data_IF_664953928635
#
_entry.id   IF_664953928635
#
_cell.length_a   1.000
_cell.length_b   1.000
_cell.length_c   1.000
_cell.angle_alpha   90.00
_cell.angle_beta   90.00
_cell.angle_gamma   90.00
#
_symmetry.space_group_name_H-M   'P 1'
#
loop_
_entity.id
_entity.type
_entity.pdbx_description
1 polymer ?
#
# COMPACT_ATOMS: atom_id res chain seq x y z
N UNK A 1 15.69 3.13 -13.77
CA UNK A 1 15.48 2.08 -13.50
C UNK A 1 14.69 2.79 -12.07
N UNK A 2 13.05 2.81 -11.86
CA UNK A 2 12.78 3.31 -10.73
C UNK A 2 13.00 2.40 -9.21
N UNK A 3 13.47 3.16 -8.24
CA UNK A 3 13.87 2.63 -7.20
C UNK A 3 12.85 2.51 -6.22
N UNK A 4 12.38 1.66 -5.58
CA UNK A 4 10.79 1.15 -4.66
C UNK A 4 11.35 0.78 -3.24
N UNK A 5 11.07 1.69 -2.12
CA UNK A 5 10.78 1.23 -0.64
C UNK A 5 10.10 0.75 0.02
N UNK A 6 9.81 -0.41 0.17
CA UNK A 6 8.56 -0.58 0.81
C UNK A 6 7.95 -0.81 2.08
N UNK A 7 7.20 -0.30 2.86
CA UNK A 7 7.12 0.24 4.47
C UNK A 7 6.36 -1.46 4.44
N UNK A 8 6.23 -1.73 5.80
CA UNK A 8 5.58 -3.11 6.89
C UNK A 8 5.80 -3.05 7.56
N UNK A 9 4.57 -3.64 8.69
CA UNK A 9 4.68 -3.66 9.74
C UNK A 9 4.36 -5.35 10.24
N UNK A 10 3.84 -6.13 9.74
CA UNK A 10 3.95 -7.88 10.17
C UNK A 10 3.69 -8.83 8.69
N UNK A 11 3.06 -10.01 8.43
CA UNK A 11 3.31 -10.66 7.42
C UNK A 11 4.32 -10.41 6.34
N UNK A 12 3.38 -9.35 5.90
CA UNK A 12 4.19 -9.16 4.20
C UNK A 12 3.65 -9.78 3.03
N UNK A 13 2.65 -10.61 3.05
CA UNK A 13 2.09 -11.26 1.98
C UNK A 13 1.69 -10.14 0.62
N UNK A 14 1.70 -9.17 0.57
CA UNK A 14 1.38 -7.98 0.06
C UNK A 14 3.03 -7.68 -0.43
N UNK A 15 3.78 -7.51 0.37
CA UNK A 15 5.33 -7.41 -0.34
C UNK A 15 5.69 -9.00 -1.08
N UNK A 16 5.72 -9.90 -0.52
CA UNK A 16 5.75 -10.94 -1.63
C UNK A 16 5.29 -11.06 -2.69
N UNK A 17 3.85 -10.37 -2.98
CA UNK A 17 3.25 -10.22 -4.27
C UNK A 17 4.16 -9.41 -5.00
N UNK A 18 4.36 -8.03 -4.70
CA UNK A 18 5.36 -7.22 -5.49
C UNK A 18 6.87 -7.92 -6.06
N UNK A 19 7.29 -8.77 -4.95
CA UNK A 19 8.31 -9.76 -5.03
C UNK A 19 8.21 -10.67 -6.02
N UNK A 20 7.54 -10.89 -6.28
CA UNK A 20 6.89 -12.19 -7.53
C UNK A 20 6.76 -11.05 -8.90
N UNK A 21 6.16 -10.29 -8.93
CA UNK A 21 5.69 -9.66 -10.33
C UNK A 21 7.12 -9.28 -10.89
N UNK A 22 7.93 -9.23 -10.48
CA UNK A 22 9.29 -9.27 -11.40
C UNK A 22 8.76 -7.61 -12.00
N UNK A 23 8.60 -6.58 -11.51
CA UNK A 23 8.43 -5.24 -11.63
C UNK A 23 9.61 -4.86 -12.27
N UNK A 24 9.12 -3.61 -13.87
CA UNK A 24 10.51 -2.91 -14.77
C UNK A 24 10.76 -2.15 -13.19
N UNK A 25 10.45 -1.35 -11.97
CA UNK A 25 11.35 -1.28 -11.01
C UNK A 25 12.25 -1.89 -9.98
N UNK A 26 13.30 -1.37 -8.94
CA UNK A 26 13.50 -2.35 -8.25
C UNK A 26 13.22 -1.73 -6.87
N UNK A 27 13.31 -3.02 -6.05
CA UNK A 27 12.89 -2.91 -4.49
C UNK A 27 14.03 -2.83 -3.89
N UNK A 28 14.72 -1.49 -3.49
CA UNK A 28 15.85 -0.95 -3.18
C UNK A 28 15.76 -1.36 -1.74
N UNK A 29 14.89 -1.66 -0.94
CA UNK A 29 14.92 -1.78 0.82
C UNK A 29 13.20 -1.72 1.19
N UNK A 30 13.21 -2.63 2.40
CA UNK A 30 11.86 -2.93 2.94
C UNK A 30 12.40 -2.68 4.59
N UNK A 31 11.20 -1.58 4.71
CA UNK A 31 11.39 -1.16 6.20
C UNK A 31 10.28 -1.54 7.28
N UNK A 32 10.79 -1.90 8.38
CA UNK A 32 9.21 -2.27 9.33
C UNK A 32 9.67 -1.53 10.35
N UNK A 33 8.57 -1.16 10.95
CA UNK A 33 8.63 -0.38 12.83
C UNK A 33 8.45 -1.65 13.58
N UNK A 34 8.71 -2.73 13.42
CA UNK A 34 8.81 -3.76 13.72
C UNK A 34 9.61 -4.95 13.89
N UNK A 35 10.65 -5.22 14.43
CA UNK A 35 11.55 -5.95 14.09
C UNK A 35 11.32 -8.12 14.34
N UNK A 36 10.44 -7.72 14.47
CA UNK A 36 9.54 -10.10 14.61
C UNK A 36 8.97 -9.36 13.31
N UNK A 37 8.60 -8.67 12.40
CA UNK A 37 7.95 -8.68 11.23
C UNK A 37 8.17 -9.85 10.44
N UNK A 38 6.91 -10.72 10.06
CA UNK A 38 7.70 -11.49 8.94
C UNK A 38 8.20 -10.83 7.70
N UNK A 39 7.71 -10.00 7.06
CA UNK A 39 7.92 -9.38 5.78
C UNK A 39 9.41 -8.93 5.61
N UNK A 40 10.23 -9.10 7.12
CA UNK A 40 11.74 -8.39 6.51
C UNK A 40 12.33 -10.00 6.58
N UNK A 41 11.80 -11.12 6.95
CA UNK A 41 12.48 -12.40 6.12
C UNK A 41 12.04 -12.60 4.60
N UNK A 42 11.18 -12.26 4.65
CA UNK A 42 10.71 -12.51 2.71
C UNK A 42 11.52 -11.56 1.90
N UNK A 43 11.69 -10.51 2.94
CA UNK A 43 12.61 -9.64 2.26
C UNK A 43 14.44 -9.97 1.86
N UNK A 44 15.07 -10.86 3.02
CA UNK A 44 15.99 -10.93 3.13
C UNK A 44 16.11 -11.99 2.44
N UNK A 45 15.29 -13.63 1.97
CA UNK A 45 15.31 -13.83 1.67
C UNK A 45 15.35 -13.82 -0.03
N UNK A 46 14.67 -12.58 -0.62
CA UNK A 46 14.96 -11.80 -1.85
C UNK A 46 16.36 -11.12 -2.12
N UNK A 47 17.29 -11.31 -1.39
CA UNK A 47 18.23 -10.44 -1.20
C UNK A 47 17.78 -9.16 -1.55
N UNK A 48 16.98 -8.53 -0.90
CA UNK A 48 16.42 -7.16 -0.89
C UNK A 48 17.00 -6.34 1.24
N UNK A 49 17.71 -5.23 0.81
CA UNK A 49 18.26 -4.64 1.77
C UNK A 49 16.71 -4.39 2.99
N UNK A 50 17.25 -4.47 4.39
CA UNK A 50 16.17 -4.26 5.29
C UNK A 50 17.01 -3.41 6.40
N UNK A 51 15.75 -2.79 6.90
CA UNK A 51 16.04 -1.57 7.71
C UNK A 51 14.86 -2.09 9.17
N UNK A 52 15.18 -1.77 10.03
CA UNK A 52 13.88 -1.90 11.21
C UNK A 52 14.02 -0.07 12.09
N UNK A 53 12.86 0.06 12.21
CA UNK A 53 13.03 1.83 12.74
C UNK A 53 11.94 1.64 13.55
N UNK A 54 12.01 2.01 14.71
CA UNK A 54 10.62 1.41 15.94
C UNK A 54 10.16 2.42 16.52
N UNK A 55 9.14 3.00 16.18
CA UNK A 55 8.75 4.05 16.84
C UNK A 55 8.78 4.46 18.46
N UNK A 56 9.15 3.29 19.15
CA UNK A 56 8.98 3.16 20.66
C UNK A 56 10.52 3.77 21.16
N UNK A 57 11.33 4.07 19.80
CA UNK A 57 12.67 4.23 19.91
C UNK A 57 12.68 6.24 19.49
N UNK A 58 11.51 6.88 19.45
CA UNK A 58 11.71 8.19 19.28
C UNK A 58 10.80 8.71 20.10
N UNK A 59 11.10 10.30 20.71
CA UNK A 59 9.99 11.13 21.25
C UNK A 59 9.24 11.28 20.96
N UNK A 60 8.96 11.81 19.64
CA UNK A 60 7.91 12.07 19.06
C UNK A 60 7.51 11.06 17.31
N UNK A 61 6.06 11.62 16.90
CA UNK A 61 5.92 10.73 15.38
C UNK A 61 6.86 11.65 14.62
N UNK A 62 6.84 12.89 14.95
CA UNK A 62 7.71 13.47 13.77
C UNK A 62 9.27 13.01 13.40
N UNK A 63 9.72 12.38 14.57
CA UNK A 63 11.30 12.15 14.94
C UNK A 63 11.24 10.33 14.22
N UNK A 64 10.28 10.13 14.72
CA UNK A 64 10.23 8.50 13.80
C UNK A 64 10.23 8.75 12.40
N UNK A 65 8.93 9.77 11.83
CA UNK A 65 8.93 9.55 10.57
C UNK A 65 9.69 10.51 9.74
N UNK A 66 11.04 11.21 10.58
CA UNK A 66 12.15 11.93 9.62
C UNK A 66 13.47 10.46 9.94
N UNK A 67 13.30 9.93 10.14
CA UNK A 67 14.77 8.77 10.65
C UNK A 67 14.06 7.40 9.17
N UNK A 68 12.04 7.63 9.50
CA UNK A 68 12.43 6.55 8.04
C UNK A 68 12.65 7.61 7.12
N UNK A 69 12.39 8.59 7.22
CA UNK A 69 12.41 9.74 5.75
C UNK A 69 14.09 9.68 5.30
N UNK A 70 14.93 9.77 6.04
CA UNK A 70 16.27 9.48 5.99
C UNK A 70 16.80 8.42 5.55
N UNK A 71 15.88 7.04 6.02
CA UNK A 71 16.72 5.96 5.51
C UNK A 71 16.07 5.40 3.59
N UNK A 72 15.28 6.08 3.78
CA UNK A 72 14.18 6.36 2.28
C UNK A 72 15.16 6.72 1.39
N UNK A 73 15.96 8.37 1.64
CA UNK A 73 16.87 9.22 1.24
C UNK A 73 18.41 8.22 1.11
N UNK A 74 18.12 7.51 2.00
CA UNK A 74 19.76 6.64 1.88
C UNK A 74 19.62 5.59 0.87
N UNK A 75 18.50 4.89 0.48
CA UNK A 75 18.37 3.57 0.05
C UNK A 75 17.94 5.00 -1.59
N UNK A 76 18.02 5.69 -2.05
CA UNK A 76 17.72 6.71 -3.00
C UNK A 76 16.46 6.36 -3.36
N UNK A 77 15.25 6.22 -2.75
CA UNK A 77 14.13 5.52 -2.93
C UNK A 77 13.40 6.97 -4.26
N UNK A 78 13.01 6.15 -5.28
CA UNK A 78 11.98 7.55 -6.30
C UNK A 78 10.21 7.20 -5.30
N UNK A 79 10.00 6.46 -4.94
CA UNK A 79 8.73 6.28 -4.57
C UNK A 79 8.90 4.92 -3.40
N UNK A 80 7.50 4.91 -2.47
CA UNK A 80 7.34 4.39 -1.16
C UNK A 80 5.90 3.66 -1.87
N UNK A 81 6.07 2.37 -1.30
CA UNK A 81 4.82 1.19 -1.62
C UNK A 81 4.47 0.96 0.02
N UNK A 82 2.99 1.34 0.78
CA UNK A 82 2.76 1.57 1.83
C UNK A 82 2.19 -0.60 1.72
N UNK A 83 2.86 -1.45 2.57
CA UNK A 83 2.45 -2.87 1.99
C UNK A 83 2.12 -3.22 3.85
N UNK A 84 1.02 -3.05 4.49
CA UNK A 84 0.09 -3.59 5.65
C UNK A 84 1.19 -2.37 6.20
N UNK A 85 1.95 -1.10 6.25
CA UNK A 85 2.06 -0.68 7.20
C UNK A 85 1.08 -0.03 8.24
N UNK A 86 1.25 -0.05 9.29
CA UNK A 86 0.10 0.29 10.85
C UNK A 86 0.39 1.14 11.30
N UNK A 87 1.09 2.07 11.41
CA UNK A 87 1.20 3.31 11.45
C UNK A 87 0.95 4.50 10.63
N UNK A 88 0.00 5.39 11.25
CA UNK A 88 -0.41 6.81 10.54
C UNK A 88 0.53 7.55 10.40
N UNK A 89 1.11 8.08 8.96
CA UNK A 89 2.30 9.00 9.10
C UNK A 89 1.49 10.44 9.13
N UNK A 90 2.90 10.83 9.80
CA UNK A 90 2.60 12.68 9.68
C UNK A 90 2.14 13.15 8.53
N UNK A 91 1.50 14.39 8.28
CA UNK A 91 1.71 15.24 6.96
C UNK A 91 2.97 15.67 6.21
N UNK A 92 4.07 16.06 7.33
CA UNK A 92 4.97 16.36 7.08
C UNK A 92 5.69 15.11 5.98
N UNK A 93 5.92 13.90 6.75
CA UNK A 93 6.38 12.61 6.09
C UNK A 93 5.48 12.53 4.72
N UNK A 94 4.62 12.61 4.73
CA UNK A 94 3.13 12.70 3.92
C UNK A 94 3.83 13.27 2.35
N UNK A 95 4.05 14.73 2.49
CA UNK A 95 4.02 16.22 2.08
C UNK A 95 5.43 15.54 1.21
N UNK A 96 6.47 15.07 2.10
CA UNK A 96 8.16 14.74 1.11
C UNK A 96 7.96 13.59 0.15
N UNK A 97 6.83 12.76 0.24
CA UNK A 97 6.52 11.89 -0.45
C UNK A 97 5.25 11.95 -1.37
N UNK A 98 4.35 13.35 -1.41
CA UNK A 98 3.26 13.10 -2.20
C UNK A 98 3.44 12.69 -4.30
N UNK A 99 2.25 12.58 -4.33
CA UNK A 99 2.70 11.75 -5.83
C UNK A 99 3.38 10.42 -5.84
N UNK A 100 4.22 9.90 -5.35
CA UNK A 100 5.25 9.28 -4.95
C UNK A 100 4.89 7.82 -3.94
N UNK A 101 3.86 8.01 -3.52
CA UNK A 101 3.36 7.26 -2.13
C UNK A 101 2.22 6.35 -2.32
N UNK A 102 2.11 4.64 -2.58
CA UNK A 102 0.84 4.10 -2.80
C UNK A 102 0.32 3.41 -1.32
N UNK A 103 -0.38 3.39 -1.47
CA UNK A 103 -1.09 2.36 -0.08
C UNK A 103 -2.50 1.05 -0.92
N UNK A 104 -2.29 0.29 -0.09
CA UNK A 104 -3.93 -0.80 -0.35
C UNK A 104 -4.41 -0.86 0.69
N UNK A 105 -5.54 -0.32 0.34
CA UNK A 105 -6.86 -0.45 1.79
C UNK A 105 -8.01 -1.62 1.46
N UNK A 106 -7.72 -2.36 2.31
CA UNK A 106 -9.10 -3.47 2.50
C UNK A 106 -10.39 -3.02 1.94
N UNK A 107 -10.86 -2.26 1.35
CA UNK A 107 -12.34 -1.98 1.48
C UNK A 107 -12.19 -1.22 -0.24
N UNK A 108 -13.83 -1.22 -0.35
CA UNK A 108 -14.19 0.02 -1.76
C UNK A 108 -14.36 1.47 -1.16
N UNK A 109 -13.00 2.04 -1.64
CA UNK A 109 -12.85 3.75 -1.42
C UNK A 109 -14.16 4.54 -1.93
N UNK A 110 -14.88 5.63 -1.07
CA UNK A 110 -14.26 5.70 -0.31
C UNK A 110 -15.18 5.17 1.15
N UNK A 111 -15.55 4.32 0.91
CA UNK A 111 -16.42 3.29 2.22
C UNK A 111 -15.56 2.72 2.96
N UNK A 112 -15.20 2.29 4.45
CA UNK A 112 -14.76 1.56 5.37
C UNK A 112 -13.21 2.14 5.42
N UNK A 113 -13.04 3.25 5.30
CA UNK A 113 -11.64 3.95 6.13
C UNK A 113 -11.58 3.54 7.07
N UNK A 114 -10.17 3.48 7.41
CA UNK A 114 -9.37 2.29 8.77
C UNK A 114 -9.56 1.42 9.18
N UNK A 115 -9.62 0.92 9.91
CA UNK A 115 -9.41 -0.11 10.30
C UNK A 115 -11.12 -1.47 10.59
N UNK A 116 -10.38 -2.54 11.06
CA UNK A 116 -11.87 -3.65 11.01
C UNK A 116 -12.90 -3.81 9.71
N UNK A 117 -12.18 -3.66 8.43
CA UNK A 117 -12.98 -3.26 7.44
C UNK A 117 -14.22 -4.05 6.85
N UNK A 118 -13.66 -5.65 7.08
CA UNK A 118 -13.78 -6.84 7.20
C UNK A 118 -15.21 -7.17 7.80
N UNK A 119 -15.24 -6.88 9.24
CA UNK A 119 -16.24 -6.67 10.12
C UNK A 119 -17.13 -5.50 9.75
N UNK A 120 -16.77 -4.41 9.91
CA UNK A 120 -17.77 -3.75 9.39
C UNK A 120 -18.79 -4.31 8.03
N UNK A 121 -18.10 -4.49 6.82
CA UNK A 121 -19.05 -4.96 5.79
C UNK A 121 -19.82 -6.10 5.93
N UNK A 122 -19.38 -7.05 7.32
CA UNK A 122 -20.26 -8.13 7.34
C UNK A 122 -21.16 -7.08 7.84
N UNK A 123 -21.12 -6.41 9.26
CA UNK A 123 -22.46 -5.89 10.03
C UNK A 123 -23.21 -5.38 9.27
N UNK A 124 -22.71 -4.27 8.40
CA UNK A 124 -23.56 -3.85 7.29
C UNK A 124 -24.51 -4.48 6.22
N UNK A 125 -24.33 -5.70 6.29
CA UNK A 125 -24.93 -6.46 5.40
C UNK A 125 -24.83 -5.97 3.56
N UNK A 126 -23.57 -5.21 3.61
CA UNK A 126 -22.80 -5.40 1.80
C UNK A 126 -23.06 -6.29 0.93
N UNK A 127 -23.49 -6.36 -0.28
CA UNK A 127 -23.45 -7.32 -1.19
C UNK A 127 -21.76 -7.34 -1.71
N UNK A 128 -21.03 -5.80 -1.66
CA UNK A 128 -19.67 -6.30 -2.26
C UNK A 128 -18.65 -5.19 -1.02
N UNK A 129 -17.52 -6.20 -1.57
CA UNK A 129 -16.63 -5.60 -0.92
C UNK A 129 -15.12 -5.37 -1.54
N UNK A 130 -13.70 -5.52 -1.09
CA UNK A 130 -12.94 -5.85 -1.54
C UNK A 130 -11.85 -4.67 -1.31
N UNK A 131 -10.69 -4.42 -2.25
CA UNK A 131 -9.86 -3.47 -2.04
C UNK A 131 -9.67 -2.28 -2.99
N UNK A 132 -8.61 -1.04 -2.48
CA UNK A 132 -8.39 -0.16 -3.54
C UNK A 132 -6.60 -0.08 -3.48
N UNK A 133 -6.11 0.73 -4.32
CA UNK A 133 -4.86 0.97 -4.17
C UNK A 133 -4.94 2.22 -4.72
N UNK A 134 -4.34 3.13 -4.04
CA UNK A 134 -4.56 4.71 -3.65
C UNK A 134 -3.23 5.48 -3.41
N UNK A 135 -2.81 6.60 -3.95
CA UNK A 135 -2.17 7.28 -3.87
C UNK A 135 -2.37 8.50 -1.96
N UNK A 136 -1.18 7.98 -1.23
CA UNK A 136 -0.95 8.59 0.09
C UNK A 136 -1.10 9.70 0.44
N UNK A 137 -2.55 10.54 0.85
CA UNK A 137 -2.49 11.74 1.78
C UNK A 137 -2.25 11.79 2.99
N UNK A 138 -2.07 13.38 3.31
CA UNK A 138 -2.27 13.80 4.66
C UNK A 138 -3.78 13.04 5.61
N UNK A 139 -4.64 13.22 4.78
CA UNK A 139 -5.99 12.93 5.21
C UNK A 139 -6.27 11.00 5.06
N UNK A 140 -6.69 10.50 5.93
CA UNK A 140 -6.61 8.84 6.53
C UNK A 140 -7.81 8.16 5.23
N UNK A 141 -6.65 7.13 4.54
CA UNK A 141 -7.46 6.61 3.18
C UNK A 141 -8.48 7.84 1.93
N UNK A 142 -7.67 8.86 2.54
CA UNK A 142 -8.83 9.62 1.54
C UNK A 142 -7.63 10.18 -0.31
N UNK A 143 -6.96 9.79 0.11
CA UNK A 143 -6.30 9.83 -1.59
C UNK A 143 -6.97 9.77 -2.74
N UNK A 144 -5.92 9.90 -3.86
CA UNK A 144 -6.94 9.44 -5.30
C UNK A 144 -6.92 7.92 -5.48
N UNK A 145 -7.95 7.29 -5.53
CA UNK A 145 -7.87 6.22 -5.87
C UNK A 145 -7.41 5.45 -7.28
N UNK A 146 -6.78 4.69 -7.41
CA UNK A 146 -6.29 4.43 -8.92
C UNK A 146 -7.01 3.59 -9.25
N UNK A 147 -7.02 2.09 -8.61
CA UNK A 147 -7.69 0.93 -9.12
C UNK A 147 -8.39 0.34 -7.88
N UNK A 148 -9.18 -0.54 -8.26
CA UNK A 148 -9.85 -1.49 -7.49
C UNK A 148 -10.35 -3.16 -7.74
N UNK A 149 -10.26 -3.41 -7.18
CA UNK A 149 -11.36 -5.19 -7.29
C UNK A 149 -12.06 -5.21 -6.28
N UNK A 150 -13.18 -5.72 -6.57
CA UNK A 150 -14.62 -6.06 -5.67
C UNK A 150 -14.88 -7.95 -5.86
N UNK A 151 -15.20 -8.38 -4.86
CA UNK A 151 -16.14 -9.35 -4.68
C UNK A 151 -17.48 -9.68 -4.04
N UNK A 152 -18.25 -10.32 -4.51
CA UNK A 152 -19.25 -10.87 -3.99
C UNK A 152 -19.48 -11.28 -2.24
N UNK A 153 -20.22 -10.65 -1.07
CA UNK A 153 -19.99 -10.94 0.26
C UNK A 153 -20.87 -12.41 0.36
N UNK A 154 -20.40 -13.16 0.38
CA UNK A 154 -21.34 -14.54 0.55
C UNK A 154 -21.83 -14.77 1.75
N UNK A 155 -22.94 -15.52 1.81
CA UNK A 155 -23.95 -15.49 3.12
C UNK A 155 -23.34 -16.13 4.10
N UNK A 156 -22.37 -17.10 4.06
CA UNK A 156 -21.32 -17.39 4.67
C UNK A 156 -19.93 -17.11 5.07
N UNK A 157 -19.38 -15.57 4.83
CA UNK A 157 -18.35 -15.16 4.94
C UNK A 157 -18.32 -14.87 6.54
N UNK A 158 -17.36 -15.18 7.04
CA UNK A 158 -17.06 -14.73 8.03
C UNK A 158 -15.56 -13.53 8.38
N UNK A 159 -15.19 -13.18 8.90
CA UNK A 159 -13.94 -11.95 9.21
C UNK A 159 -12.95 -12.83 8.63
N UNK A 160 -12.86 -14.08 8.96
CA UNK A 160 -11.25 -14.73 8.11
C UNK A 160 -11.61 -15.20 6.78
N UNK A 161 -12.42 -15.60 6.60
CA UNK A 161 -12.71 -15.97 4.72
C UNK A 161 -12.76 -14.88 4.16
N UNK A 162 -13.40 -14.09 4.24
CA UNK A 162 -13.28 -12.73 3.58
C UNK A 162 -12.39 -12.05 3.02
N UNK A 163 -11.50 -12.04 4.80
CA UNK A 163 -10.13 -11.28 4.02
C UNK A 163 -9.26 -11.89 3.33
N UNK A 164 -9.36 -13.53 3.40
CA UNK A 164 -8.22 -14.11 2.83
C UNK A 164 -8.87 -13.97 1.47
N UNK A 165 -9.94 -13.53 0.99
CA UNK A 165 -10.61 -13.35 -0.36
C UNK A 165 -10.45 -11.83 -1.02
N UNK A 166 -10.09 -11.40 0.22
CA UNK A 166 -9.89 -9.80 -0.33
C UNK A 166 -8.62 -9.86 -0.50
N UNK A 167 -7.37 -10.92 0.49
CA UNK A 167 -6.37 -10.63 0.16
C UNK A 167 -5.90 -11.28 -1.03
N UNK A 168 -6.33 -11.85 -2.17
CA UNK A 168 -5.65 -12.48 -2.56
C UNK A 168 -5.94 -11.50 -4.27
N UNK A 169 -7.45 -10.53 -3.94
CA UNK A 169 -7.43 -9.61 -4.90
C UNK A 169 -6.42 -8.39 -5.25
N UNK A 170 -5.87 -8.44 -3.65
CA UNK A 170 -4.35 -7.32 -3.28
C UNK A 170 -3.56 -7.88 -3.98
N UNK A 171 -3.23 -9.20 -3.99
CA UNK A 171 -1.85 -9.96 -4.39
C UNK A 171 -2.18 -9.48 -5.81
N UNK A 172 -3.00 -9.67 -6.08
CA UNK A 172 -3.52 -9.24 -8.39
C UNK A 172 -3.09 -8.32 -8.33
N UNK A 173 -3.97 -6.86 -7.95
CA UNK A 173 -4.33 -5.71 -8.45
C UNK A 173 -2.82 -4.64 -8.17
N UNK A 174 -1.87 -4.82 -6.82
CA UNK A 174 -1.46 -4.35 -6.02
C UNK A 174 0.08 -4.24 -7.03
N UNK A 175 0.94 -5.23 -7.42
CA UNK A 175 1.69 -5.20 -8.44
C UNK A 175 1.34 -4.81 -9.61
N UNK A 176 0.17 -4.74 -10.11
CA UNK A 176 -0.53 -3.94 -11.38
C UNK A 176 -0.17 -2.21 -10.98
N UNK A 177 -0.58 -2.04 -9.80
CA UNK A 177 -0.54 -0.18 -10.14
C UNK A 177 1.14 -0.37 -9.71
N UNK A 178 1.64 -0.82 -8.68
CA UNK A 178 3.02 -0.40 -9.13
C UNK A 178 3.93 -0.90 -10.18
N UNK A 179 3.30 -1.67 -11.24
CA UNK A 179 3.80 -1.78 -12.37
C UNK A 179 3.91 -0.21 -13.26
N UNK A 180 2.24 -0.31 -13.00
CA UNK A 180 1.95 0.96 -14.04
C UNK A 180 2.89 2.16 -13.49
N UNK A 181 3.00 2.62 -12.14
CA UNK A 181 4.16 3.65 -11.61
C UNK A 181 5.69 3.47 -11.99
N UNK A 182 5.94 2.30 -12.12
CA UNK A 182 7.32 2.30 -12.41
C UNK A 182 7.76 1.88 -13.97
N UNK A 183 6.43 2.05 -15.03
CA UNK A 183 6.90 2.27 -16.37
C UNK A 183 6.50 3.28 -16.85
N UNK A 184 5.90 4.42 -16.12
CA UNK A 184 5.66 5.80 -16.40
C UNK A 184 4.19 5.57 -16.67
N UNK A 185 3.31 4.78 -16.61
CA UNK A 185 1.86 4.72 -17.37
C UNK A 185 0.69 6.05 -16.17
N UNK A 186 1.40 5.38 -14.74
CA UNK A 186 0.49 6.18 -13.36
C UNK A 186 1.64 7.25 -13.19
N UNK A 187 0.61 8.40 -13.51
CA UNK A 187 2.17 9.50 -12.92
C UNK A 187 1.30 10.53 -11.98
N UNK A 188 2.01 11.39 -11.49
CA UNK A 188 1.27 12.33 -10.32
C UNK A 188 1.89 13.82 -10.92
N UNK A 189 0.90 14.67 -11.37
CA UNK A 189 1.35 15.91 -11.75
C UNK A 189 0.04 16.94 -11.30
N UNK A 190 0.50 17.85 -10.70
CA UNK A 190 -0.19 19.20 -10.32
C UNK A 190 -1.44 19.08 -9.65
N UNK A 191 -1.02 17.83 -8.35
CA UNK A 191 -1.80 17.48 -7.78
C UNK A 191 -3.28 16.62 -8.23
N UNK A 192 -2.81 16.14 -9.43
CA UNK A 192 -3.73 15.34 -9.91
C UNK A 192 -3.45 13.72 -10.53
N UNK A 193 -4.06 12.70 -10.59
CA UNK A 193 -3.39 11.20 -10.90
C UNK A 193 -3.62 11.24 -12.41
N UNK A 194 -2.42 10.50 -13.07
CA UNK A 194 -2.31 10.99 -14.79
C UNK A 194 -2.33 8.81 -15.01
N UNK A 195 -3.24 8.22 -15.95
CA UNK A 195 -2.97 6.96 -16.27
C UNK A 195 -3.23 6.66 -18.03
N UNK A 196 -2.04 6.67 -18.31
CA UNK A 196 -1.59 6.95 -19.54
C UNK A 196 -1.84 8.14 -20.36
N UNK A 197 -1.61 9.58 -19.83
CA UNK A 197 -1.65 10.82 -20.21
C UNK A 197 -2.95 11.26 -19.89
N UNK A 198 -3.93 10.15 -18.89
CA UNK A 198 -5.22 10.60 -19.39
C UNK A 198 -5.19 11.14 -17.63
N UNK A 199 -6.01 12.08 -17.61
CA UNK A 199 -7.04 12.46 -15.59
C UNK A 199 -7.38 10.99 -15.66
N UNK A 200 -6.90 10.66 -14.00
CA UNK A 200 -7.59 9.54 -13.66
C UNK A 200 -9.11 10.20 -12.68
N UNK A 201 -9.81 10.15 -13.66
CA UNK A 201 -11.52 10.83 -12.64
C UNK A 201 -11.93 9.71 -11.83
N UNK A 202 -12.04 8.16 -12.12
CA UNK A 202 -12.44 7.18 -11.56
C UNK A 202 -11.43 6.33 -11.09
N UNK A 203 -11.32 5.46 -10.56
CA UNK A 203 -10.48 4.36 -10.50
C UNK A 203 -10.66 2.98 -11.61
N UNK A 204 -9.72 2.57 -11.81
CA UNK A 204 -9.42 0.96 -12.33
C UNK A 204 -10.04 0.50 -12.22
N UNK A 205 -11.38 -0.38 -12.79
CA UNK A 205 -11.96 -1.63 -11.55
C UNK A 205 -11.20 -2.93 -12.50
N UNK A 206 -10.65 -3.60 -12.07
CA UNK A 206 -10.76 -5.11 -12.40
C UNK A 206 -11.87 -6.27 -12.14
N UNK A 207 -12.12 -6.93 -12.82
CA UNK A 207 -13.70 -7.45 -12.74
C UNK A 207 -13.23 -8.32 -11.67
N UNK A 208 -14.54 -9.07 -10.81
CA UNK A 208 -14.16 -10.00 -9.81
C UNK A 208 -14.32 -11.29 -10.32
N UNK A 209 -13.28 -12.14 -10.01
CA UNK A 209 -13.16 -13.39 -9.84
C UNK A 209 -14.13 -14.26 -9.29
#
# INVERSE_FOLDING_TARGET
MMKIAVLVSGNGSNLQALIDANLSGQIVGVLSNKADAYALERAQNANIATAVISHKDFPSREDFDEAMHQQLVAWQADVVILAGFMRILTADFVNKWQGKMLNIHPSLLPAYKGVNTHQRVLNTGDRLHGCTVHFVTSELDAGKAIAQSAIEVKEHDNVASLAERVHKLEHFIYPQVAEWLCNGQLTWKNGQAYFRNQILEHPIRFASW
#
